data_IF_905978689221
#
_entry.id   IF_905978689221
#
_cell.length_a   1.000
_cell.length_b   1.000
_cell.length_c   1.000
_cell.angle_alpha   90.00
_cell.angle_beta   90.00
_cell.angle_gamma   90.00
#
_symmetry.space_group_name_H-M   'P 1'
#
loop_
_entity.id
_entity.type
_entity.pdbx_description
1 polymer ?
#
# COMPACT_ATOMS: atom_id res chain seq x y z
N UNK A 1 20.05 43.40 19.95
CA UNK A 1 20.65 43.59 18.42
C UNK A 1 21.38 42.40 19.66
N UNK A 2 21.71 41.24 18.75
CA UNK A 2 21.86 40.38 18.15
C UNK A 2 21.56 38.79 18.17
N UNK A 3 20.20 38.40 18.34
CA UNK A 3 19.78 37.32 16.74
C UNK A 3 20.63 36.25 16.97
N UNK A 4 20.10 35.60 17.53
CA UNK A 4 20.46 33.21 16.94
C UNK A 4 19.15 32.88 16.56
N UNK A 5 19.05 32.83 15.04
CA UNK A 5 18.62 31.71 14.73
C UNK A 5 19.15 30.66 14.42
N UNK A 6 18.02 29.35 14.12
CA UNK A 6 17.79 28.01 13.35
C UNK A 6 18.84 26.98 13.65
N UNK A 7 18.97 26.18 13.21
CA UNK A 7 18.02 25.06 12.67
C UNK A 7 17.25 24.03 13.00
N UNK A 8 15.77 23.59 12.71
CA UNK A 8 15.35 22.94 13.20
C UNK A 8 15.00 21.39 12.02
N UNK A 9 15.16 20.45 12.09
CA UNK A 9 14.73 19.16 10.71
C UNK A 9 14.80 19.32 9.81
N UNK A 10 15.70 18.39 8.89
CA UNK A 10 15.62 18.27 7.69
C UNK A 10 14.45 17.34 7.00
N UNK A 11 13.52 18.20 6.68
CA UNK A 11 12.35 17.72 5.84
C UNK A 11 13.05 17.70 4.68
N UNK A 12 13.31 16.38 3.64
CA UNK A 12 13.94 16.38 2.45
C UNK A 12 13.11 17.00 1.45
N UNK A 13 12.64 18.50 0.82
CA UNK A 13 12.11 19.15 -0.03
C UNK A 13 12.92 18.97 -1.35
N UNK A 14 11.69 18.92 -2.44
CA UNK A 14 12.34 17.94 -3.69
C UNK A 14 13.35 19.30 -4.41
N UNK A 15 14.83 18.86 -4.76
CA UNK A 15 15.76 19.73 -5.60
C UNK A 15 14.80 19.73 -6.62
N UNK A 16 14.53 20.76 -7.57
CA UNK A 16 13.78 20.55 -8.97
C UNK A 16 15.51 20.20 -9.89
N UNK A 17 15.06 19.19 -10.30
CA UNK A 17 15.99 18.54 -11.37
C UNK A 17 14.92 17.26 -12.20
N UNK A 18 15.27 17.49 -13.76
CA UNK A 18 14.43 16.94 -14.39
C UNK A 18 13.64 15.55 -14.89
N UNK A 19 12.53 15.21 -14.74
CA UNK A 19 11.73 13.94 -14.83
C UNK A 19 11.84 13.28 -15.14
N UNK A 20 13.33 12.57 -15.57
CA UNK A 20 14.60 11.47 -16.36
C UNK A 20 14.92 10.43 -15.04
N UNK A 21 14.99 11.05 -13.71
CA UNK A 21 15.91 10.81 -12.73
C UNK A 21 15.34 9.95 -11.49
N UNK A 22 14.00 9.36 -11.90
CA UNK A 22 13.02 8.90 -10.82
C UNK A 22 13.41 7.15 -10.89
N UNK A 23 13.30 6.64 -11.92
CA UNK A 23 12.90 5.25 -11.95
C UNK A 23 14.73 4.79 -11.15
N UNK A 24 15.92 5.28 -12.06
CA UNK A 24 17.01 4.74 -11.28
C UNK A 24 17.14 4.93 -9.97
N UNK A 25 16.25 5.90 -9.28
CA UNK A 25 16.18 6.43 -7.82
C UNK A 25 15.21 5.33 -7.13
N UNK A 26 14.42 4.73 -7.63
CA UNK A 26 13.47 3.63 -7.14
C UNK A 26 14.32 2.74 -7.00
N UNK A 27 14.92 1.80 -8.04
CA UNK A 27 15.48 0.76 -8.19
C UNK A 27 16.92 0.78 -7.44
N UNK A 28 17.60 1.96 -7.42
CA UNK A 28 18.54 1.88 -6.80
C UNK A 28 18.53 1.98 -4.60
N UNK A 29 16.98 2.67 -4.30
CA UNK A 29 15.86 2.29 -3.07
C UNK A 29 15.87 1.38 -2.95
N UNK A 30 15.46 0.57 -3.49
CA UNK A 30 14.60 -0.92 -3.44
C UNK A 30 15.84 -1.90 -3.48
N UNK A 31 16.79 -1.80 -3.56
CA UNK A 31 17.96 -2.36 -3.37
C UNK A 31 18.92 -2.24 -2.48
N UNK A 32 19.15 -1.68 -1.62
CA UNK A 32 19.37 -1.28 -0.24
C UNK A 32 18.48 -2.00 0.94
N UNK A 33 19.65 -2.58 1.36
CA UNK A 33 18.86 -3.75 2.66
C UNK A 33 17.79 -2.52 3.41
N UNK A 34 16.70 -2.75 3.93
CA UNK A 34 16.15 -2.80 4.93
C UNK A 34 16.69 -2.67 6.35
N UNK A 35 16.56 -1.67 7.09
CA UNK A 35 17.72 -1.45 8.08
C UNK A 35 16.71 -1.12 9.46
N UNK A 36 15.33 -1.18 9.50
CA UNK A 36 14.48 -0.88 10.60
C UNK A 36 14.23 0.71 10.50
N UNK A 37 13.45 1.39 11.12
CA UNK A 37 13.21 2.53 11.76
C UNK A 37 14.38 3.18 12.13
N UNK A 38 15.14 4.14 11.80
CA UNK A 38 16.66 4.71 12.31
C UNK A 38 15.80 6.22 12.71
N UNK A 39 16.19 6.28 14.00
CA UNK A 39 16.23 7.57 14.56
C UNK A 39 17.01 8.17 15.22
N UNK A 40 17.25 9.39 15.93
CA UNK A 40 18.57 9.61 16.89
C UNK A 40 19.87 9.25 16.85
N UNK A 41 19.78 8.89 15.41
CA UNK A 41 21.60 7.98 14.96
C UNK A 41 21.07 6.53 15.64
N UNK A 42 20.40 5.78 15.56
CA UNK A 42 20.69 4.60 15.98
C UNK A 42 19.11 3.51 15.40
N UNK A 43 19.59 2.46 14.94
CA UNK A 43 18.27 1.55 15.00
C UNK A 43 17.18 1.64 16.21
N UNK A 44 16.12 2.00 15.69
CA UNK A 44 15.04 1.75 16.99
C UNK A 44 14.61 -0.02 16.91
N UNK A 45 14.94 -0.60 18.07
CA UNK A 45 14.65 -2.10 18.04
C UNK A 45 13.24 -2.10 19.02
N UNK A 46 12.79 -3.33 18.78
CA UNK A 46 11.66 -3.94 19.49
C UNK A 46 10.14 -3.00 19.91
N UNK A 47 10.57 -1.88 18.26
CA UNK A 47 8.92 -1.27 18.23
C UNK A 47 8.14 -1.69 18.55
N UNK A 48 7.73 -2.95 18.03
CA UNK A 48 6.37 -3.76 17.35
C UNK A 48 6.95 -5.26 18.18
N UNK A 49 6.18 -5.52 19.32
CA UNK A 49 6.78 -6.77 19.85
C UNK A 49 5.53 -7.27 19.41
N UNK A 50 5.50 -8.91 19.47
CA UNK A 50 4.64 -9.81 18.60
C UNK A 50 4.19 -9.98 20.08
N UNK A 51 2.63 -9.77 20.00
CA UNK A 51 1.63 -9.86 21.12
C UNK A 51 0.27 -10.37 20.56
N UNK A 52 -0.48 -11.20 21.57
CA UNK A 52 -1.82 -11.91 21.33
C UNK A 52 -2.62 -10.25 21.49
N UNK A 53 -3.48 -10.30 20.49
CA UNK A 53 -4.41 -8.86 20.96
C UNK A 53 -6.24 -9.40 21.03
N UNK A 54 -6.02 -10.86 21.04
CA UNK A 54 -7.32 -11.47 21.71
C UNK A 54 -8.68 -11.04 20.07
N UNK A 55 -8.41 -10.18 19.45
CA UNK A 55 -9.24 -10.02 18.34
C UNK A 55 -8.61 -10.69 17.05
N UNK A 56 -10.00 -11.73 16.95
CA UNK A 56 -10.19 -12.82 15.53
C UNK A 56 -9.47 -12.24 14.52
N UNK A 57 -8.42 -12.22 13.55
CA UNK A 57 -8.23 -12.00 12.13
C UNK A 57 -9.37 -12.45 10.92
N UNK A 58 -9.77 -13.94 11.47
CA UNK A 58 -10.74 -14.68 10.56
C UNK A 58 -11.01 -14.19 9.68
N UNK A 59 -12.10 -13.12 9.72
CA UNK A 59 -12.99 -12.31 8.55
C UNK A 59 -12.11 -11.91 7.34
N UNK A 60 -10.70 -11.31 7.91
CA UNK A 60 -9.79 -11.17 6.64
C UNK A 60 -9.10 -11.78 6.15
N UNK A 61 -9.41 -13.20 6.93
CA UNK A 61 -8.40 -14.44 6.13
C UNK A 61 -9.40 -14.78 5.25
N UNK A 62 -10.79 -14.79 5.50
CA UNK A 62 -12.07 -15.63 4.46
C UNK A 62 -12.32 -14.38 3.59
N UNK A 63 -12.35 -13.02 3.45
CA UNK A 63 -12.17 -12.20 2.89
C UNK A 63 -11.13 -12.06 1.49
N UNK A 64 -9.44 -12.35 1.96
CA UNK A 64 -8.74 -12.59 1.31
C UNK A 64 -8.77 -13.23 0.37
N UNK A 65 -9.02 -15.00 0.90
CA UNK A 65 -9.22 -15.97 0.33
C UNK A 65 -10.22 -16.16 -1.12
N UNK A 66 -11.29 -15.30 -0.49
CA UNK A 66 -12.57 -15.14 -1.17
C UNK A 66 -12.18 -14.18 -2.43
N UNK A 67 -11.30 -13.71 -2.27
CA UNK A 67 -10.88 -12.69 -3.16
C UNK A 67 -9.89 -12.92 -4.25
N UNK A 68 -8.66 -13.90 -3.91
CA UNK A 68 -8.19 -14.83 -4.85
C UNK A 68 -8.69 -16.15 -5.71
N UNK A 69 -9.86 -16.43 -5.43
CA UNK A 69 -10.57 -17.55 -5.67
C UNK A 69 -11.50 -16.40 -6.87
N UNK A 70 -11.44 -15.78 -7.18
CA UNK A 70 -12.66 -14.77 -7.84
C UNK A 70 -11.32 -14.34 -9.10
N UNK A 71 -9.98 -14.45 -8.94
CA UNK A 71 -8.73 -14.03 -10.06
C UNK A 71 -9.33 -14.86 -11.04
N UNK A 72 -9.04 -14.64 -12.29
CA UNK A 72 -8.37 -15.75 -13.22
C UNK A 72 -6.96 -16.37 -12.42
N UNK A 73 -6.37 -16.96 -13.55
CA UNK A 73 -5.00 -17.60 -13.32
C UNK A 73 -3.75 -16.27 -13.35
N UNK A 74 -4.01 -15.27 -14.64
CA UNK A 74 -3.23 -14.41 -14.99
C UNK A 74 -3.38 -13.33 -13.72
N UNK A 75 -4.30 -13.38 -13.08
CA UNK A 75 -4.16 -11.95 -12.43
C UNK A 75 -3.70 -12.69 -11.54
N UNK A 76 -4.51 -13.63 -10.54
CA UNK A 76 -4.08 -14.39 -9.50
C UNK A 76 -2.39 -14.38 -9.57
N UNK A 77 -1.80 -15.35 -10.24
CA UNK A 77 0.12 -15.09 -10.32
C UNK A 77 0.88 -13.59 -10.11
N UNK A 78 -0.02 -12.41 -10.78
CA UNK A 78 0.41 -11.11 -11.07
C UNK A 78 -0.04 -10.49 -9.49
N UNK A 79 -0.83 -11.31 -8.65
CA UNK A 79 -1.36 -10.59 -7.42
C UNK A 79 -0.45 -10.96 -6.15
N UNK A 80 -0.07 -12.65 -6.49
CA UNK A 80 0.45 -13.05 -5.21
C UNK A 80 1.92 -13.40 -4.99
N UNK A 81 2.33 -12.69 -3.90
CA UNK A 81 3.74 -13.00 -3.77
C UNK A 81 4.13 -13.86 -2.33
N UNK A 82 5.35 -14.04 -2.41
CA UNK A 82 6.09 -14.64 -1.18
C UNK A 82 6.13 -13.46 0.31
N UNK A 83 5.88 -14.40 1.34
CA UNK A 83 5.77 -12.89 2.94
C UNK A 83 7.17 -11.94 2.99
N UNK A 84 7.39 -12.12 2.36
CA UNK A 84 9.33 -11.82 2.21
C UNK A 84 9.88 -11.10 1.43
N UNK A 85 8.87 -11.36 0.07
CA UNK A 85 8.88 -10.19 -1.14
C UNK A 85 9.65 -8.82 -0.74
N UNK A 86 10.26 -8.21 -1.60
CA UNK A 86 10.28 -6.92 -1.69
C UNK A 86 9.26 -6.30 -2.16
N UNK A 87 7.94 -6.70 -2.86
CA UNK A 87 7.10 -5.87 -2.89
C UNK A 87 6.05 -4.81 -2.12
N UNK A 88 6.40 -5.16 -0.60
CA UNK A 88 6.37 -4.43 0.52
C UNK A 88 6.46 -3.45 0.37
N UNK A 89 7.85 -3.20 -0.07
CA UNK A 89 8.35 -2.04 -0.14
C UNK A 89 8.16 -1.02 -1.10
N UNK A 90 7.26 -1.68 -2.68
CA UNK A 90 7.77 -1.27 -4.12
C UNK A 90 6.78 -0.66 -4.35
N UNK A 91 5.83 0.50 -3.52
CA UNK A 91 4.40 1.21 -3.58
C UNK A 91 5.00 2.41 -4.14
N UNK A 92 4.61 2.84 -4.94
CA UNK A 92 4.60 4.40 -5.26
C UNK A 92 3.09 5.11 -5.53
N UNK A 93 3.62 6.38 -5.14
CA UNK A 93 2.18 7.54 -5.00
C UNK A 93 1.90 8.52 -6.24
N UNK A 94 2.74 7.78 -7.45
CA UNK A 94 2.73 8.59 -8.38
C UNK A 94 2.21 8.25 -9.75
N UNK A 95 1.05 9.08 -10.42
CA UNK A 95 0.81 8.91 -11.49
C UNK A 95 0.74 7.68 -12.35
N UNK A 96 2.27 7.82 -12.96
CA UNK A 96 2.71 7.07 -14.06
C UNK A 96 3.32 5.78 -13.79
N UNK A 97 3.45 5.18 -11.90
CA UNK A 97 4.29 4.63 -11.97
C UNK A 97 3.36 3.31 -12.13
N UNK A 98 4.69 1.83 -12.85
CA UNK A 98 3.71 0.83 -13.31
C UNK A 98 3.81 -0.09 -11.89
N UNK A 99 2.80 -0.78 -11.62
CA UNK A 99 2.44 -0.94 -10.58
C UNK A 99 2.72 -2.96 -10.58
N UNK A 100 2.48 -3.48 -9.71
CA UNK A 100 2.14 -4.67 -9.57
C UNK A 100 0.87 -5.65 -8.98
N UNK A 101 0.39 -7.22 -9.21
CA UNK A 101 -0.81 -6.87 -8.71
C UNK A 101 -1.85 -6.77 -10.02
N UNK A 102 -3.19 -6.73 -9.21
CA UNK A 102 -3.80 -6.97 -9.94
C UNK A 102 -4.95 -5.53 -10.21
N UNK A 103 -4.90 -4.67 -10.94
CA UNK A 103 -5.28 -3.53 -11.08
C UNK A 103 -7.09 -3.44 -11.24
N UNK A 104 -8.09 -2.23 -10.28
CA UNK A 104 -9.16 -2.34 -10.05
C UNK A 104 -9.74 -1.82 -11.47
N UNK A 105 -8.68 -1.43 -12.66
CA UNK A 105 -9.02 -0.84 -13.70
C UNK A 105 -9.77 -2.16 -15.18
N UNK A 106 -9.00 -3.55 -14.67
CA UNK A 106 -8.92 -4.41 -15.71
C UNK A 106 -10.01 -5.75 -14.56
N UNK A 107 -10.26 -5.34 -13.25
CA UNK A 107 -11.34 -6.47 -13.04
C UNK A 107 -12.45 -5.95 -13.20
N UNK A 108 -13.51 -7.05 -13.59
CA UNK A 108 -14.99 -7.39 -13.92
C UNK A 108 -16.16 -6.83 -12.03
N UNK A 109 -16.88 -6.48 -12.40
CA UNK A 109 -17.92 -5.99 -10.95
C UNK A 109 -18.21 -7.29 -9.90
N UNK A 110 -17.93 -8.33 -10.20
CA UNK A 110 -17.97 -9.34 -9.27
C UNK A 110 -16.28 -9.67 -8.86
N UNK A 111 -15.36 -9.75 -9.49
CA UNK A 111 -14.35 -9.17 -8.56
C UNK A 111 -14.01 -8.01 -7.57
N UNK A 112 -14.18 -6.53 -8.42
CA UNK A 112 -14.06 -5.48 -7.30
C UNK A 112 -14.95 -5.92 -5.95
N UNK A 113 -16.27 -6.57 -5.87
CA UNK A 113 -16.70 -6.77 -5.17
C UNK A 113 -16.10 -7.24 -3.73
N UNK A 114 -15.68 -8.42 -4.27
CA UNK A 114 -14.85 -9.22 -3.61
C UNK A 114 -13.49 -8.43 -2.70
N UNK A 115 -12.56 -7.71 -4.11
CA UNK A 115 -11.81 -6.54 -2.91
C UNK A 115 -11.90 -5.74 -2.07
N UNK A 116 -13.36 -4.97 -2.40
CA UNK A 116 -14.17 -4.37 -1.38
C UNK A 116 -14.43 -4.95 -0.18
N UNK A 117 -14.45 -6.13 -0.30
CA UNK A 117 -15.04 -7.12 1.01
C UNK A 117 -13.83 -7.16 1.33
N UNK A 118 -12.57 -7.43 0.93
CA UNK A 118 -11.41 -7.61 1.89
C UNK A 118 -11.26 -6.41 2.72
N UNK A 119 -11.45 -5.09 1.91
CA UNK A 119 -11.06 -3.82 2.60
C UNK A 119 -11.82 -3.38 3.73
N UNK A 120 -13.28 -3.96 3.51
CA UNK A 120 -14.42 -3.63 3.98
C UNK A 120 -14.13 -4.70 5.44
N UNK A 121 -13.64 -6.26 5.70
CA UNK A 121 -12.89 -6.69 6.54
C UNK A 121 -11.67 -6.23 7.03
N UNK A 122 -10.68 -5.73 6.39
CA UNK A 122 -9.53 -5.08 6.76
C UNK A 122 -9.42 -3.70 7.66
N UNK A 123 -10.39 -2.73 7.37
CA UNK A 123 -10.44 -1.29 7.95
C UNK A 123 -11.69 -1.41 8.60
N UNK A 124 -11.55 0.10 9.19
CA UNK A 124 -12.60 0.67 10.03
C UNK A 124 -13.69 1.50 8.75
N UNK A 125 -15.29 1.11 9.62
CA UNK A 125 -15.94 1.69 8.34
C UNK A 125 -15.46 3.34 7.94
N UNK A 126 -14.87 4.31 8.63
CA UNK A 126 -13.98 5.39 8.79
C UNK A 126 -13.09 5.30 7.58
N UNK A 127 -12.02 4.47 7.46
CA UNK A 127 -11.09 4.02 6.85
C UNK A 127 -11.55 3.46 5.34
N UNK A 128 -12.53 2.41 5.38
CA UNK A 128 -13.16 2.24 4.39
C UNK A 128 -13.52 3.26 3.19
N UNK A 129 -14.64 3.92 4.01
CA UNK A 129 -14.87 5.31 3.12
C UNK A 129 -13.99 5.87 2.68
N UNK A 130 -13.20 6.81 3.24
CA UNK A 130 -11.81 7.42 3.31
C UNK A 130 -11.02 6.83 2.08
N UNK A 131 -11.17 5.61 1.45
CA UNK A 131 -10.32 4.74 0.36
C UNK A 131 -11.01 4.92 -0.71
N UNK A 132 -12.78 5.10 -0.48
CA UNK A 132 -13.53 5.07 -1.52
C UNK A 132 -13.67 6.55 -2.43
N UNK A 133 -13.21 7.06 -1.19
CA UNK A 133 -13.45 8.93 -1.45
C UNK A 133 -12.35 9.08 -1.96
N UNK A 134 -11.22 9.03 -1.37
CA UNK A 134 -10.20 8.94 -2.28
C UNK A 134 -10.09 8.32 -3.80
N UNK A 135 -9.96 7.03 -4.02
CA UNK A 135 -10.63 6.79 -5.68
C UNK A 135 -11.06 7.33 -6.41
N UNK A 136 -12.35 8.06 -5.69
CA UNK A 136 -13.86 8.81 -6.65
C UNK A 136 -13.21 9.90 -6.90
N UNK A 137 -12.29 10.47 -6.19
CA UNK A 137 -11.46 11.81 -6.01
C UNK A 137 -10.72 11.99 -7.28
N UNK A 138 -9.86 10.97 -7.59
CA UNK A 138 -8.69 10.51 -8.63
C UNK A 138 -9.49 10.31 -9.99
N UNK A 139 -10.88 9.94 -10.18
CA UNK A 139 -11.85 9.97 -10.87
C UNK A 139 -12.28 11.54 -11.14
N UNK A 140 -12.37 12.22 -10.41
CA UNK A 140 -13.04 14.05 -10.46
C UNK A 140 -11.46 14.19 -11.28
N UNK A 141 -10.57 13.98 -10.90
CA UNK A 141 -8.66 14.41 -11.45
C UNK A 141 -9.01 14.34 -12.68
N UNK A 142 -8.93 12.84 -13.31
CA UNK A 142 -9.17 12.46 -14.62
C UNK A 142 -10.05 13.18 -15.55
N UNK A 143 -11.39 13.43 -14.89
CA UNK A 143 -12.31 14.50 -15.72
C UNK A 143 -11.86 15.64 -15.58
N UNK A 144 -11.10 16.19 -14.77
CA UNK A 144 -10.39 17.97 -14.71
C UNK A 144 -10.05 17.92 -15.66
N UNK A 145 -8.66 17.02 -16.01
CA UNK A 145 -7.74 16.77 -16.29
C UNK A 145 -8.06 16.62 -17.54
N UNK A 146 -8.70 15.70 -17.70
CA UNK A 146 -9.52 15.16 -19.35
C UNK A 146 -7.96 14.20 -19.82
N UNK A 147 -7.43 13.34 -18.53
CA UNK A 147 -6.60 12.46 -18.83
C UNK A 147 -6.98 11.20 -17.96
N UNK A 148 -7.56 10.41 -18.68
CA UNK A 148 -7.77 9.16 -18.18
C UNK A 148 -6.86 7.65 -17.93
N UNK A 149 -5.53 8.26 -18.77
CA UNK A 149 -4.73 7.20 -18.63
C UNK A 149 -3.57 7.34 -17.44
N UNK A 150 -3.34 8.33 -17.31
CA UNK A 150 -2.85 8.71 -15.61
C UNK A 150 -4.16 8.85 -14.74
N UNK A 151 -4.73 9.32 -14.33
CA UNK A 151 -5.90 9.68 -13.15
C UNK A 151 -6.91 8.71 -13.73
N UNK A 152 -7.83 8.13 -12.60
CA UNK A 152 -8.91 7.35 -12.42
C UNK A 152 -9.19 6.75 -11.36
N UNK A 153 -10.53 6.83 -11.01
CA UNK A 153 -10.94 5.81 -10.17
C UNK A 153 -10.71 4.80 -9.80
N UNK A 154 -10.28 3.86 -11.08
CA UNK A 154 -9.68 2.74 -10.53
C UNK A 154 -8.29 2.21 -10.69
N UNK A 155 -7.68 3.54 -11.24
CA UNK A 155 -6.25 2.96 -11.21
C UNK A 155 -5.10 2.74 -9.60
N UNK A 156 -5.90 2.03 -9.47
CA UNK A 156 -5.55 1.46 -8.10
C UNK A 156 -4.96 -0.14 -8.33
N UNK A 157 -4.14 -0.95 -7.32
CA UNK A 157 -3.48 -2.29 -7.85
C UNK A 157 -3.55 -2.75 -5.92
N UNK A 158 -3.66 -4.18 -5.89
CA UNK A 158 -4.02 -5.28 -4.78
C UNK A 158 -2.64 -6.13 -4.98
N UNK A 159 -2.05 -6.27 -4.30
CA UNK A 159 -1.03 -7.44 -3.70
C UNK A 159 -0.62 -8.14 -1.91
N UNK A 160 -1.18 -9.42 -2.95
CA UNK A 160 -1.21 -10.59 -1.04
C UNK A 160 0.01 -10.83 -1.36
N UNK A 161 1.07 -10.64 0.06
CA UNK A 161 2.33 -11.60 0.23
C UNK A 161 1.54 -12.56 1.33
N UNK A 162 2.64 -13.55 1.09
CA UNK A 162 1.73 -14.57 2.00
C UNK A 162 0.40 -15.43 1.59
N UNK A 163 0.61 -16.55 1.92
CA UNK A 163 -0.95 -17.02 2.10
C UNK A 163 -1.84 -16.41 3.07
N UNK A 164 -3.32 -16.32 2.75
CA UNK A 164 -4.32 -15.80 3.94
C UNK A 164 -4.40 -17.13 4.74
N UNK A 165 -3.66 -16.54 6.46
CA UNK A 165 -3.22 -17.43 7.31
C UNK A 165 -3.84 -17.08 8.79
N UNK A 166 -4.37 -17.86 9.53
CA UNK A 166 -5.36 -17.16 10.84
C UNK A 166 -3.81 -17.49 11.56
N UNK A 167 -2.55 -17.97 11.79
CA UNK A 167 -0.86 -18.56 12.09
C UNK A 167 -0.26 -17.46 11.56
N UNK A 168 -0.28 -17.98 10.49
CA UNK A 168 1.47 -17.74 9.35
C UNK A 168 1.26 -16.20 8.94
N UNK A 169 2.44 -15.76 8.76
CA UNK A 169 2.57 -14.15 8.69
C UNK A 169 2.55 -13.93 7.02
N UNK A 170 1.33 -12.65 6.84
CA UNK A 170 0.55 -12.63 5.30
C UNK A 170 0.17 -10.87 5.45
N UNK A 171 -0.27 -10.68 4.46
CA UNK A 171 -1.00 -9.46 4.07
C UNK A 171 -1.03 -8.78 3.00
N UNK A 172 -1.77 -7.50 2.93
CA UNK A 172 -2.07 -6.92 1.37
C UNK A 172 -1.69 -5.61 1.50
N UNK A 173 -1.12 -5.20 -0.04
CA UNK A 173 -0.57 -3.86 -0.22
C UNK A 173 -1.83 -3.75 -1.19
N UNK A 174 -2.56 -2.36 -1.20
CA UNK A 174 -3.23 -1.52 -2.28
C UNK A 174 -2.31 -0.42 -2.21
N UNK A 175 -1.84 -0.12 -3.85
CA UNK A 175 -0.95 1.12 -3.94
C UNK A 175 -1.31 1.92 -5.60
N UNK A 176 -1.32 3.09 -5.01
CA UNK A 176 -2.55 4.14 -6.34
C UNK A 176 -1.83 5.55 -6.18
N UNK A 177 -2.20 6.26 -6.65
CA UNK A 177 -1.64 8.08 -6.90
C UNK A 177 -2.11 8.71 -5.27
N UNK A 178 -3.32 8.32 -4.64
CA UNK A 178 -3.39 9.06 -3.68
C UNK A 178 -3.71 8.08 -2.88
N UNK A 179 -3.92 6.73 -2.55
CA UNK A 179 -3.56 6.14 -1.60
C UNK A 179 -3.03 4.80 -1.98
N UNK A 180 -2.32 4.71 -0.50
CA UNK A 180 -1.88 3.66 -0.04
C UNK A 180 -1.57 2.80 1.40
N UNK A 181 -1.97 1.24 0.96
CA UNK A 181 -2.15 0.96 2.59
C UNK A 181 -1.48 -0.36 2.46
N UNK A 182 -0.45 -0.40 3.32
CA UNK A 182 0.32 -1.93 3.84
C UNK A 182 -0.40 -2.30 4.94
N UNK A 183 -1.03 -3.87 4.83
CA UNK A 183 -1.70 -4.31 6.16
C UNK A 183 -0.77 -5.59 6.00
N UNK A 184 -0.61 -5.74 7.40
CA UNK A 184 0.45 -6.98 7.73
C UNK A 184 -0.02 -8.02 8.69
N UNK A 185 -0.31 -9.20 8.88
CA UNK A 185 -1.15 -9.69 9.95
C UNK A 185 -0.34 -11.05 9.92
N UNK A 186 0.09 -11.43 11.41
CA UNK A 186 0.66 -12.31 11.97
C UNK A 186 -0.74 -13.05 13.48
N UNK A 187 -1.25 -13.81 12.92
CA UNK A 187 -2.10 -14.55 14.19
C UNK A 187 -3.39 -13.47 14.17
N UNK A 188 -3.52 -13.31 15.36
CA UNK A 188 -4.38 -12.25 15.61
C UNK A 188 -3.71 -10.41 15.82
N UNK A 189 -2.60 -10.12 15.08
CA UNK A 189 -2.03 -9.17 15.46
C UNK A 189 -2.00 -8.67 14.01
N UNK A 190 -2.39 -6.85 13.81
CA UNK A 190 -2.76 -6.33 12.41
C UNK A 190 -1.59 -5.03 12.97
N UNK A 191 -0.39 -5.04 11.41
CA UNK A 191 0.34 -3.71 11.73
C UNK A 191 -0.20 -2.67 10.30
N UNK A 192 -0.38 -1.94 10.28
CA UNK A 192 -0.86 -1.05 8.76
C UNK A 192 0.61 -0.06 8.90
N UNK A 193 1.81 -0.44 8.40
CA UNK A 193 2.62 0.64 7.66
C UNK A 193 3.48 0.11 6.52
N UNK A 194 3.54 0.71 5.80
CA UNK A 194 3.28 2.22 5.62
C UNK A 194 1.88 2.59 5.01
N UNK A 195 1.31 3.93 5.60
CA UNK A 195 -0.04 4.53 4.80
C UNK A 195 -0.07 5.66 4.37
N UNK A 196 -0.34 6.07 3.26
CA UNK A 196 -0.34 7.25 2.31
C UNK A 196 -1.91 7.09 1.99
N UNK A 197 -1.75 8.72 2.79
CA UNK A 197 -3.56 9.44 2.06
C UNK A 197 -3.37 10.71 1.73
N UNK A 198 -3.89 11.15 0.50
CA UNK A 198 -3.53 12.45 0.37
C UNK A 198 -3.40 12.54 -1.30
#
# INVERSE_FOLDING_TARGET
>A
MIMVYGECAHACAQRPGGRRGSQGRAEKSLSEPYRGIWSGGAIEKDLFSIKSTGVTTQPVVDAATAFLDVLNNDQRSRTTFPVDDIEWRSWDNRHFYKRRGVGFDEMDEHQKEHAFALLRASLSAKGLKLSQDIMKLNGTLAELANNFDEYGEWLYWITIMGDPSSVEPWGWQIDGHHLIINYFVLGDQVVMSPVFVG
#
